data_IF_276199053340
#
_entry.id   IF_276199053340
#
_cell.length_a   1.000
_cell.length_b   1.000
_cell.length_c   1.000
_cell.angle_alpha   90.00
_cell.angle_beta   90.00
_cell.angle_gamma   90.00
#
_symmetry.space_group_name_H-M   'P 1'
#
loop_
_entity.id
_entity.type
_entity.pdbx_description
1 polymer ?
#
# COMPACT_ATOMS: atom_id res chain seq x y z
N UNK A 1 -4.92 -26.91 -43.03
CA UNK A 1 -5.24 -27.71 -41.45
C UNK A 1 -4.48 -26.42 -40.69
N UNK A 2 -5.12 -25.86 -39.62
CA UNK A 2 -4.17 -25.47 -38.60
C UNK A 2 -3.40 -26.05 -37.97
N UNK A 3 -2.13 -26.55 -37.58
CA UNK A 3 -1.43 -27.36 -36.86
C UNK A 3 -1.50 -26.32 -35.54
N UNK A 4 -1.57 -27.49 -34.31
CA UNK A 4 -2.00 -27.06 -32.85
C UNK A 4 -0.75 -26.11 -32.91
N UNK A 5 0.24 -26.11 -33.35
CA UNK A 5 1.33 -25.19 -32.77
C UNK A 5 0.90 -23.48 -33.64
N UNK A 6 0.16 -23.61 -34.62
CA UNK A 6 0.11 -22.38 -35.04
C UNK A 6 -1.51 -21.26 -34.18
N UNK A 7 -1.88 -22.59 -33.84
CA UNK A 7 -3.41 -21.99 -32.83
C UNK A 7 -2.19 -21.70 -31.44
N UNK A 8 -1.80 -22.19 -30.43
CA UNK A 8 -0.86 -22.06 -29.72
C UNK A 8 -0.30 -20.58 -29.90
N UNK A 9 0.31 -20.69 -30.70
CA UNK A 9 1.39 -19.41 -31.14
C UNK A 9 0.90 -18.04 -31.32
N UNK A 10 -0.76 -18.51 -32.01
CA UNK A 10 -2.03 -17.16 -32.36
C UNK A 10 -2.51 -16.88 -30.58
N UNK A 11 -2.50 -17.96 -29.56
CA UNK A 11 -2.95 -17.70 -28.34
C UNK A 11 -2.04 -16.87 -27.80
N UNK A 12 -0.58 -16.47 -28.32
CA UNK A 12 0.29 -16.03 -27.83
C UNK A 12 1.45 -16.81 -26.84
N UNK A 13 1.13 -18.10 -26.93
CA UNK A 13 1.81 -19.24 -26.62
C UNK A 13 3.61 -19.06 -26.90
N UNK A 14 4.77 -18.96 -26.65
CA UNK A 14 5.83 -19.09 -27.61
C UNK A 14 7.20 -20.04 -26.72
N UNK A 15 7.59 -21.21 -27.66
CA UNK A 15 8.79 -21.38 -26.33
C UNK A 15 9.80 -21.57 -27.44
N UNK A 16 10.94 -20.55 -26.86
CA UNK A 16 12.18 -20.50 -27.78
C UNK A 16 13.28 -20.90 -26.74
N UNK A 17 13.70 -21.89 -27.95
CA UNK A 17 15.78 -21.98 -27.04
C UNK A 17 16.19 -20.94 -26.98
N UNK A 18 17.01 -20.84 -26.16
CA UNK A 18 17.85 -19.69 -25.45
C UNK A 18 19.05 -20.38 -25.25
N UNK A 19 20.55 -19.32 -25.33
CA UNK A 19 21.25 -20.11 -24.06
C UNK A 19 21.35 -19.17 -23.31
N UNK A 20 21.90 -20.07 -22.06
CA UNK A 20 22.21 -19.70 -20.85
C UNK A 20 23.35 -20.03 -20.06
N UNK A 21 23.76 -18.99 -19.34
CA UNK A 21 25.31 -19.48 -18.10
C UNK A 21 26.46 -19.05 -19.39
N UNK A 22 26.48 -17.50 -19.82
CA UNK A 22 27.23 -17.40 -21.00
C UNK A 22 27.17 -18.54 -22.03
N UNK A 23 26.28 -19.08 -22.33
CA UNK A 23 26.70 -19.86 -23.87
C UNK A 23 26.24 -21.07 -23.51
N UNK A 24 27.28 -21.95 -22.49
CA UNK A 24 27.47 -23.27 -22.07
C UNK A 24 25.85 -24.37 -22.22
N UNK A 25 24.79 -23.63 -21.51
CA UNK A 25 23.41 -24.54 -21.49
C UNK A 25 22.40 -23.66 -22.19
N UNK A 26 21.60 -25.21 -22.69
CA UNK A 26 20.26 -24.18 -23.60
C UNK A 26 19.15 -24.39 -22.05
N UNK A 27 18.03 -23.08 -22.09
CA UNK A 27 16.97 -23.12 -21.49
C UNK A 27 15.82 -22.53 -22.50
N UNK A 28 14.78 -23.16 -21.79
CA UNK A 28 13.73 -22.22 -22.95
C UNK A 28 13.23 -21.08 -22.48
N UNK A 29 12.64 -20.06 -22.52
CA UNK A 29 11.66 -18.94 -22.77
C UNK A 29 10.33 -19.54 -23.25
N UNK A 30 9.74 -19.11 -22.47
CA UNK A 30 8.26 -19.66 -22.58
C UNK A 30 7.34 -18.28 -22.13
N UNK A 31 6.83 -17.80 -23.47
CA UNK A 31 5.93 -16.25 -22.84
C UNK A 31 4.85 -17.06 -23.05
N UNK A 32 3.72 -16.17 -22.36
CA UNK A 32 2.40 -16.39 -22.03
C UNK A 32 1.72 -15.44 -22.48
N UNK A 33 0.19 -15.80 -22.75
CA UNK A 33 -0.37 -14.47 -22.99
C UNK A 33 -0.58 -13.47 -22.28
N UNK A 34 -0.13 -13.79 -21.41
CA UNK A 34 -0.43 -12.88 -19.64
C UNK A 34 0.48 -11.55 -19.81
N UNK A 35 -0.26 -10.27 -20.03
CA UNK A 35 0.37 -9.62 -19.28
C UNK A 35 0.57 -8.74 -18.36
N UNK A 36 1.46 -7.49 -17.64
CA UNK A 36 1.53 -6.75 -16.80
C UNK A 36 0.24 -5.35 -17.90
N UNK A 37 0.18 -4.36 -16.85
CA UNK A 37 -0.60 -3.48 -17.07
C UNK A 37 -0.49 -2.95 -18.25
N UNK A 38 1.05 -2.28 -18.50
CA UNK A 38 1.29 -1.58 -19.56
C UNK A 38 1.70 -2.12 -20.48
N UNK A 39 1.30 -3.19 -20.51
CA UNK A 39 1.26 -4.75 -21.99
C UNK A 39 2.35 -5.48 -22.32
N UNK A 40 3.48 -5.70 -20.96
CA UNK A 40 4.84 -6.48 -21.42
C UNK A 40 4.45 -7.56 -20.69
N UNK A 41 5.02 -8.80 -21.65
CA UNK A 41 4.16 -10.11 -21.37
C UNK A 41 5.06 -10.34 -20.10
N UNK A 42 4.09 -11.46 -19.12
CA UNK A 42 4.94 -11.82 -18.19
C UNK A 42 5.30 -13.30 -18.99
N UNK A 43 6.59 -14.11 -18.83
CA UNK A 43 6.72 -15.33 -19.22
C UNK A 43 7.83 -15.90 -18.07
N UNK A 44 8.73 -16.87 -18.47
CA UNK A 44 9.58 -17.49 -17.65
C UNK A 44 9.87 -18.74 -18.60
N UNK A 45 11.43 -19.05 -17.98
CA UNK A 45 12.32 -19.69 -17.98
C UNK A 45 12.55 -20.91 -17.86
N UNK A 46 12.86 -22.26 -18.49
CA UNK A 46 13.11 -23.98 -18.01
C UNK A 46 14.50 -23.65 -18.23
N UNK A 47 14.87 -23.80 -16.79
CA UNK A 47 16.82 -23.97 -16.42
C UNK A 47 16.89 -24.99 -16.25
N UNK A 48 17.79 -26.23 -16.62
CA UNK A 48 18.38 -27.25 -15.94
C UNK A 48 17.75 -28.57 -16.11
N UNK A 49 15.99 -28.31 -16.75
CA UNK A 49 14.84 -29.16 -16.67
C UNK A 49 14.63 -29.52 -15.56
N UNK A 50 14.55 -28.59 -14.85
CA UNK A 50 13.97 -28.68 -13.25
C UNK A 50 13.75 -27.70 -12.54
N UNK A 51 13.68 -26.43 -13.62
CA UNK A 51 13.92 -24.96 -12.15
C UNK A 51 13.12 -24.44 -13.64
N UNK A 52 11.59 -23.68 -13.04
CA UNK A 52 10.78 -22.53 -13.43
C UNK A 52 11.50 -21.35 -12.83
N UNK A 53 12.14 -20.50 -13.20
CA UNK A 53 12.34 -19.24 -12.87
C UNK A 53 11.73 -18.05 -13.72
N UNK A 54 11.50 -16.67 -13.30
CA UNK A 54 10.98 -15.58 -13.99
C UNK A 54 12.41 -14.77 -14.28
N UNK A 55 13.38 -14.88 -13.96
CA UNK A 55 15.26 -14.51 -14.52
C UNK A 55 14.99 -12.83 -13.89
N UNK A 56 14.37 -12.85 -12.80
CA UNK A 56 14.18 -11.42 -11.76
C UNK A 56 13.42 -10.44 -13.23
N UNK A 57 12.97 -10.89 -13.61
CA UNK A 57 11.95 -9.95 -14.75
C UNK A 57 10.56 -9.02 -13.78
N UNK A 58 9.98 -10.25 -13.07
CA UNK A 58 9.06 -9.66 -11.93
C UNK A 58 9.44 -8.02 -11.21
N UNK A 59 10.76 -8.39 -10.63
CA UNK A 59 11.22 -7.38 -9.48
C UNK A 59 12.20 -6.09 -10.44
N UNK A 60 12.52 -6.67 -11.46
CA UNK A 60 12.90 -5.55 -12.73
C UNK A 60 11.57 -4.37 -13.08
N UNK A 61 10.63 -5.31 -13.72
CA UNK A 61 9.41 -4.53 -13.57
C UNK A 61 8.31 -3.89 -12.59
N UNK A 62 8.84 -4.24 -11.27
CA UNK A 62 8.12 -3.56 -10.56
C UNK A 62 8.94 -2.23 -9.92
N UNK A 63 10.21 -2.58 -10.06
CA UNK A 63 10.90 -1.52 -9.24
C UNK A 63 10.92 -0.14 -10.91
N UNK A 64 10.65 -0.33 -12.34
CA UNK A 64 10.47 0.28 -12.85
C UNK A 64 9.09 0.93 -12.90
N UNK A 65 8.16 0.52 -12.37
CA UNK A 65 6.89 0.96 -11.60
C UNK A 65 7.32 1.98 -10.69
N UNK A 66 8.31 2.51 -9.69
CA UNK A 66 9.01 3.02 -8.48
C UNK A 66 8.38 1.93 -7.16
N UNK A 67 7.96 0.53 -7.58
CA UNK A 67 7.93 -0.06 -6.29
C UNK A 67 9.09 -0.09 -5.44
N UNK A 68 9.13 0.32 -4.32
CA UNK A 68 10.16 0.10 -3.12
C UNK A 68 10.28 -1.30 -2.48
N UNK A 69 11.15 -2.16 -3.31
CA UNK A 69 11.03 -3.65 -2.98
C UNK A 69 11.66 -4.05 -2.12
N UNK A 70 12.18 -2.68 -0.99
CA UNK A 70 12.83 -3.08 0.27
C UNK A 70 11.60 -2.69 1.29
N UNK A 71 10.56 -2.09 0.98
CA UNK A 71 9.36 -1.85 1.59
C UNK A 71 8.21 -3.38 1.82
N UNK A 72 8.88 -4.12 2.71
CA UNK A 72 7.96 -5.58 3.25
C UNK A 72 6.82 -5.33 3.53
N UNK A 73 5.83 -3.92 3.50
CA UNK A 73 4.34 -3.67 3.31
C UNK A 73 3.71 -3.81 2.00
N UNK A 74 4.66 -3.26 1.29
CA UNK A 74 4.36 -2.69 -0.15
C UNK A 74 4.18 -4.18 -1.35
N UNK A 75 5.42 -5.33 -0.81
CA UNK A 75 5.55 -6.11 -1.11
C UNK A 75 4.97 -7.83 -0.57
N UNK A 76 4.44 -7.15 0.36
CA UNK A 76 3.54 -7.94 0.83
C UNK A 76 2.77 -9.10 0.43
N UNK A 77 1.51 -8.52 -0.47
CA UNK A 77 0.81 -9.21 -1.32
C UNK A 77 1.70 -9.52 -2.56
N UNK A 78 2.65 -9.18 -3.33
CA UNK A 78 3.13 -9.67 -4.28
C UNK A 78 3.79 -11.39 -3.78
N UNK A 79 4.60 -11.12 -2.33
CA UNK A 79 5.29 -12.23 -1.34
C UNK A 79 4.08 -13.46 -1.00
N UNK A 80 3.10 -13.39 -0.89
CA UNK A 80 1.74 -13.77 -0.50
C UNK A 80 1.83 -14.86 -1.94
N UNK A 81 1.06 -13.70 -3.12
CA UNK A 81 0.83 -14.31 -4.02
C UNK A 81 1.77 -15.55 -4.61
N UNK A 82 3.71 -15.45 -4.58
CA UNK A 82 3.94 -16.43 -4.69
C UNK A 82 3.67 -17.26 -3.78
N UNK A 83 4.16 -17.35 -2.61
CA UNK A 83 3.61 -18.16 -1.75
C UNK A 83 3.12 -19.31 -1.43
N UNK A 84 1.63 -18.56 -1.92
CA UNK A 84 0.72 -19.29 -2.71
C UNK A 84 0.43 -20.50 -3.96
N UNK A 85 1.56 -20.02 -4.15
CA UNK A 85 1.61 -21.03 -5.49
C UNK A 85 3.12 -21.66 -5.85
N UNK A 86 3.84 -21.92 -4.31
CA UNK A 86 4.93 -22.40 -4.15
C UNK A 86 6.04 -21.84 -4.73
N UNK A 87 6.27 -20.60 -5.30
CA UNK A 87 7.31 -19.92 -5.42
C UNK A 87 7.90 -18.69 -4.20
N UNK A 88 9.42 -19.19 -4.14
CA UNK A 88 10.43 -18.44 -3.77
C UNK A 88 10.99 -17.33 -4.32
N UNK A 89 11.51 -16.10 -3.76
CA UNK A 89 12.93 -15.54 -4.15
C UNK A 89 14.00 -15.88 -3.75
N UNK A 90 14.35 -16.13 -4.90
CA UNK A 90 16.29 -16.17 -4.48
C UNK A 90 16.95 -15.06 -3.96
N UNK A 91 18.69 -14.72 -3.53
CA UNK A 91 19.45 -14.09 -3.15
C UNK A 91 19.21 -12.85 -4.44
N UNK A 92 19.34 -12.97 -5.38
CA UNK A 92 19.32 -12.70 -6.56
C UNK A 92 18.12 -11.75 -7.21
N UNK A 93 17.15 -11.98 -6.37
CA UNK A 93 15.66 -11.66 -6.45
C UNK A 93 14.96 -12.05 -7.93
N UNK A 94 15.29 -12.96 -7.78
CA UNK A 94 14.41 -14.16 -9.07
C UNK A 94 13.53 -15.15 -8.01
N UNK A 95 12.61 -14.87 -8.82
CA UNK A 95 11.37 -15.88 -8.37
C UNK A 95 11.56 -17.33 -9.09
N UNK A 96 11.58 -18.09 -8.40
CA UNK A 96 11.77 -19.66 -8.83
C UNK A 96 10.79 -20.47 -8.48
N UNK A 97 10.73 -21.71 -9.09
CA UNK A 97 10.15 -22.92 -8.41
C UNK A 97 10.77 -24.47 -8.93
N UNK A 98 11.55 -24.94 -8.15
CA UNK A 98 11.99 -26.47 -8.58
C UNK A 98 10.92 -27.38 -8.96
N UNK A 99 10.67 -28.06 -10.04
CA UNK A 99 9.99 -29.50 -9.86
C UNK A 99 10.81 -30.84 -10.51
N UNK A 100 10.33 -32.07 -10.69
CA UNK A 100 10.61 -32.99 -10.95
C UNK A 100 9.58 -33.23 -12.41
N UNK A 101 10.09 -34.35 -13.26
CA UNK A 101 9.25 -34.98 -14.25
C UNK A 101 8.02 -34.82 -14.29
N UNK A 102 7.56 -35.53 -13.03
CA UNK A 102 6.09 -35.72 -12.84
C UNK A 102 5.63 -34.81 -12.78
N UNK A 103 5.84 -33.34 -11.71
CA UNK A 103 5.57 -31.98 -11.48
C UNK A 103 5.60 -30.96 -12.18
N UNK A 104 5.97 -31.10 -13.02
CA UNK A 104 5.92 -30.48 -14.58
C UNK A 104 4.90 -29.47 -15.34
N UNK A 105 3.97 -30.13 -14.92
CA UNK A 105 3.08 -29.88 -15.47
C UNK A 105 2.25 -28.84 -14.45
N UNK A 106 1.92 -29.40 -13.24
CA UNK A 106 1.40 -28.89 -12.09
C UNK A 106 2.22 -27.59 -11.73
N UNK A 107 3.69 -27.85 -12.28
CA UNK A 107 4.70 -26.21 -12.23
C UNK A 107 3.76 -25.24 -12.94
N UNK A 108 3.63 -25.80 -14.16
CA UNK A 108 3.66 -24.54 -15.40
C UNK A 108 1.83 -24.26 -15.45
N UNK A 109 1.44 -24.84 -14.69
CA UNK A 109 -0.20 -24.09 -14.29
C UNK A 109 0.12 -23.75 -12.75
N UNK A 110 0.96 -23.88 -11.80
CA UNK A 110 1.07 -22.74 -11.28
C UNK A 110 1.50 -21.68 -11.04
N UNK A 111 3.14 -21.33 -12.34
CA UNK A 111 2.96 -20.37 -12.79
C UNK A 111 1.90 -19.57 -13.73
N UNK A 112 1.54 -20.40 -14.32
CA UNK A 112 0.45 -19.49 -14.82
C UNK A 112 -0.24 -18.56 -14.37
N UNK A 113 -1.24 -19.17 -13.20
CA UNK A 113 -2.07 -18.58 -12.32
C UNK A 113 -1.52 -17.90 -11.48
N UNK A 114 -0.15 -18.25 -10.94
CA UNK A 114 0.35 -17.23 -10.31
C UNK A 114 0.45 -15.63 -11.26
N UNK A 115 1.19 -15.66 -12.50
CA UNK A 115 1.12 -14.64 -13.24
C UNK A 115 -0.19 -14.23 -13.34
N UNK A 116 -1.17 -14.68 -13.34
CA UNK A 116 -3.04 -13.88 -13.39
C UNK A 116 -2.69 -12.96 -11.92
N UNK A 117 -2.80 -13.68 -11.36
CA UNK A 117 -2.82 -12.80 -9.42
C UNK A 117 -1.89 -11.86 -9.44
N UNK A 118 -0.68 -12.01 -9.95
CA UNK A 118 0.40 -11.11 -10.05
C UNK A 118 -0.12 -9.72 -10.85
N UNK A 119 -1.08 -9.87 -12.11
CA UNK A 119 -1.18 -9.00 -13.45
C UNK A 119 -2.41 -8.56 -12.64
N UNK A 120 -3.13 -8.86 -12.05
CA UNK A 120 -4.22 -8.38 -11.19
C UNK A 120 -4.27 -7.46 -10.15
N UNK A 121 -2.41 -8.56 -9.49
CA UNK A 121 -2.52 -7.55 -8.01
C UNK A 121 -1.79 -5.52 -8.41
N UNK A 122 -1.10 -5.98 -9.73
CA UNK A 122 -0.65 -4.63 -10.35
C UNK A 122 -1.35 -4.13 -10.53
N UNK A 123 -2.50 -4.21 -11.12
CA UNK A 123 -3.71 -3.81 -11.67
C UNK A 123 -4.28 -2.81 -10.15
N UNK A 124 -4.66 -3.65 -9.27
CA UNK A 124 -5.36 -2.99 -8.04
C UNK A 124 -4.58 -2.03 -7.64
N UNK A 125 -3.08 -2.70 -7.44
CA UNK A 125 -2.10 -1.15 -6.96
C UNK A 125 -1.32 -0.30 -7.44
N UNK A 126 -1.51 0.30 -8.60
CA UNK A 126 -1.93 1.32 -9.49
C UNK A 126 -3.15 2.17 -9.61
N UNK A 127 -4.34 1.15 -8.96
CA UNK A 127 -5.51 1.83 -8.63
C UNK A 127 -5.56 2.49 -7.44
N UNK A 128 -5.29 1.70 -6.75
CA UNK A 128 -4.85 2.37 -4.64
C UNK A 128 -4.50 3.74 -4.81
N UNK A 129 -5.13 4.84 -3.92
CA UNK A 129 -4.82 5.61 -4.23
C UNK A 129 -3.59 5.96 -3.75
N UNK A 130 -2.61 7.06 -4.49
CA UNK A 130 -1.14 7.47 -3.77
C UNK A 130 -1.24 7.94 -2.37
N UNK A 131 -2.46 8.85 -1.98
CA UNK A 131 -3.02 8.97 -1.10
C UNK A 131 -3.55 8.07 0.14
N UNK A 132 -2.98 8.19 1.22
CA UNK A 132 -3.03 7.30 2.40
C UNK A 132 -4.79 7.48 2.99
N UNK A 133 -5.18 6.39 2.98
CA UNK A 133 -6.68 7.46 3.51
C UNK A 133 -6.65 8.38 5.07
N UNK A 134 -5.66 8.34 5.72
CA UNK A 134 -5.33 9.11 6.47
C UNK A 134 -5.50 10.52 6.17
N UNK A 135 -4.57 10.82 4.91
CA UNK A 135 -3.89 12.17 4.44
C UNK A 135 -5.72 12.73 3.57
N UNK A 136 -5.89 12.14 2.93
CA UNK A 136 -7.51 12.13 2.28
C UNK A 136 -8.80 13.08 3.92
N UNK A 137 -8.82 11.88 4.72
CA UNK A 137 -9.34 12.37 5.80
C UNK A 137 -8.65 13.98 6.03
N UNK A 138 -7.54 13.80 6.07
CA UNK A 138 -6.56 15.36 7.00
C UNK A 138 -7.06 16.49 5.59
N UNK A 139 -6.62 16.11 4.52
CA UNK A 139 -7.47 17.09 3.82
C UNK A 139 -8.75 17.88 3.59
N UNK A 140 -9.53 16.81 3.89
CA UNK A 140 -11.29 16.89 4.42
C UNK A 140 -11.73 17.86 5.32
N UNK A 141 -10.58 17.70 6.52
CA UNK A 141 -10.80 18.48 7.70
C UNK A 141 -10.61 20.34 7.37
N UNK A 142 -9.28 19.88 6.48
CA UNK A 142 -8.64 21.17 6.44
C UNK A 142 -10.00 21.79 5.42
N UNK A 143 -10.44 21.14 3.99
CA UNK A 143 -11.34 22.22 3.65
C UNK A 143 -12.51 22.45 3.90
N UNK A 144 -12.99 21.35 4.98
CA UNK A 144 -14.43 21.93 5.67
C UNK A 144 -14.26 22.76 6.62
N UNK A 145 -12.62 22.91 7.44
CA UNK A 145 -11.94 24.25 8.24
C UNK A 145 -12.35 25.73 7.88
N UNK A 146 -11.73 25.27 6.28
CA UNK A 146 -11.76 26.87 5.07
C UNK A 146 -12.99 27.35 4.91
N UNK A 147 -13.97 26.44 4.45
CA UNK A 147 -15.29 26.65 4.27
C UNK A 147 -15.82 27.24 5.66
N UNK A 148 -16.24 26.85 7.07
CA UNK A 148 -16.73 27.34 7.93
C UNK A 148 -15.85 28.62 7.87
N UNK A 149 -14.42 29.04 8.10
CA UNK A 149 -13.28 29.82 8.57
C UNK A 149 -12.43 30.17 7.40
N UNK A 150 -13.16 31.03 6.09
CA UNK A 150 -12.11 31.21 5.29
C UNK A 150 -10.62 31.75 5.39
N UNK A 151 -10.43 32.35 6.41
CA UNK A 151 -9.47 33.53 6.77
C UNK A 151 -8.38 32.91 7.72
N UNK A 152 -9.09 31.26 8.44
CA UNK A 152 -7.88 30.76 9.64
C UNK A 152 -6.75 30.26 8.35
N UNK A 153 -5.72 30.92 9.39
CA UNK A 153 -4.30 29.97 8.92
C UNK A 153 -3.98 28.44 9.46
N UNK A 154 -4.01 27.83 8.75
CA UNK A 154 -3.79 26.10 8.64
C UNK A 154 -2.53 26.22 8.16
N UNK A 155 -1.59 25.26 8.95
CA UNK A 155 -0.43 25.09 8.99
C UNK A 155 -0.20 23.51 9.23
N UNK A 156 0.74 23.08 8.06
CA UNK A 156 0.17 21.32 7.85
C UNK A 156 1.64 20.60 8.24
N UNK A 157 1.76 19.25 9.12
CA UNK A 157 2.84 18.47 8.92
C UNK A 157 3.66 18.99 10.17
N UNK A 158 3.38 19.50 11.27
CA UNK A 158 3.63 20.78 12.29
C UNK A 158 4.73 19.03 13.05
N UNK A 159 6.12 19.65 13.38
CA UNK A 159 7.24 18.88 13.82
C UNK A 159 7.04 19.53 15.22
N UNK A 160 6.91 18.48 16.28
CA UNK A 160 6.98 18.71 17.33
C UNK A 160 7.79 18.39 18.64
N UNK A 161 8.43 18.17 19.49
CA UNK A 161 9.14 18.13 20.60
C UNK A 161 8.60 17.90 21.76
N UNK A 162 7.69 16.99 22.91
CA UNK A 162 7.04 16.77 23.89
C UNK A 162 8.22 16.76 25.34
N UNK A 163 7.71 17.11 26.23
CA UNK A 163 8.56 17.35 27.41
C UNK A 163 9.25 15.81 27.90
N UNK A 164 8.81 14.78 27.36
CA UNK A 164 9.52 13.28 27.91
C UNK A 164 10.89 13.32 26.38
N UNK A 165 10.80 14.70 25.93
CA UNK A 165 11.86 14.63 24.61
C UNK A 165 11.59 13.39 23.58
N UNK A 166 10.20 13.06 23.05
CA UNK A 166 9.62 12.49 22.24
C UNK A 166 9.53 13.20 21.22
N UNK A 167 9.58 12.93 19.52
CA UNK A 167 8.91 13.66 18.73
C UNK A 167 8.23 13.32 18.13
N UNK A 168 7.09 14.05 17.44
CA UNK A 168 5.72 14.08 17.03
C UNK A 168 5.85 15.08 15.82
N UNK A 169 4.53 14.63 15.33
CA UNK A 169 4.11 15.06 13.65
C UNK A 169 2.91 14.77 14.31
N UNK A 170 2.20 16.16 14.11
CA UNK A 170 0.93 16.60 13.87
C UNK A 170 0.37 16.44 12.54
N UNK A 171 -1.20 16.55 12.30
CA UNK A 171 -1.70 16.88 10.79
C UNK A 171 -1.44 18.20 10.76
N UNK A 172 -1.95 19.04 11.45
CA UNK A 172 -1.67 20.52 11.23
C UNK A 172 -2.07 21.33 12.80
N UNK A 173 -1.92 22.44 12.25
CA UNK A 173 -2.15 23.63 13.32
C UNK A 173 -3.17 24.47 13.09
N UNK A 174 -4.45 24.51 14.15
CA UNK A 174 -5.41 25.13 13.74
C UNK A 174 -5.76 26.50 14.63
N UNK A 175 -5.78 27.66 14.77
CA UNK A 175 -5.67 29.03 15.41
C UNK A 175 -4.95 28.63 16.83
N UNK A 176 -3.98 27.93 16.47
CA UNK A 176 -2.50 28.07 17.65
C UNK A 176 -3.70 26.58 18.20
N UNK A 177 -3.71 25.65 17.84
CA UNK A 177 -3.94 24.22 18.60
C UNK A 177 -3.53 23.41 17.81
N UNK A 178 -2.87 22.68 17.98
CA UNK A 178 -2.17 20.94 17.49
C UNK A 178 -3.73 20.20 17.30
N UNK A 179 -3.56 19.89 15.69
CA UNK A 179 -4.71 19.48 15.34
C UNK A 179 -4.70 17.94 14.91
N UNK A 180 -5.27 16.81 15.11
CA UNK A 180 -5.38 15.70 14.12
C UNK A 180 -6.65 15.35 14.03
N UNK A 181 -6.87 14.90 12.67
CA UNK A 181 -7.69 14.09 12.16
C UNK A 181 -7.70 12.51 12.24
N UNK A 182 -8.50 11.91 13.16
CA UNK A 182 -8.78 10.58 13.44
C UNK A 182 -9.69 9.47 12.93
N UNK A 183 -9.28 8.54 12.82
CA UNK A 183 -10.49 7.49 13.12
C UNK A 183 -10.99 7.39 14.63
N UNK A 184 -11.99 7.02 14.48
CA UNK A 184 -12.89 6.55 16.20
C UNK A 184 -12.10 5.09 16.45
N UNK A 185 -10.96 4.84 16.46
CA UNK A 185 -10.38 3.56 17.29
C UNK A 185 -9.51 3.95 18.50
N UNK A 186 -9.45 2.58 19.29
CA UNK A 186 -8.54 2.92 20.60
C UNK A 186 -6.87 3.32 20.50
N UNK A 187 -6.54 2.87 19.13
CA UNK A 187 -5.06 2.93 19.06
C UNK A 187 -4.80 4.45 18.43
N UNK A 188 -5.90 5.15 18.00
CA UNK A 188 -5.52 6.78 17.28
C UNK A 188 -5.89 7.47 18.29
N UNK A 189 -6.93 6.79 19.36
CA UNK A 189 -7.32 8.08 20.23
C UNK A 189 -6.13 8.09 21.46
N UNK A 190 -5.26 6.44 21.59
CA UNK A 190 -4.43 6.94 22.65
C UNK A 190 -3.21 7.05 22.18
N UNK A 191 -2.76 7.60 21.21
CA UNK A 191 -1.45 7.70 20.70
C UNK A 191 -1.83 9.24 20.76
N UNK A 192 -2.79 9.62 20.58
CA UNK A 192 -3.35 11.67 21.00
C UNK A 192 -3.15 11.99 22.31
N UNK A 193 -3.82 10.64 23.24
CA UNK A 193 -3.91 10.86 24.60
C UNK A 193 -2.64 11.25 25.27
N UNK A 194 -1.59 10.54 24.33
CA UNK A 194 -0.20 10.57 24.92
C UNK A 194 0.84 11.66 24.56
N UNK A 195 0.46 11.90 22.98
CA UNK A 195 0.90 12.92 22.49
C UNK A 195 0.21 14.32 23.44
N UNK A 196 -0.46 14.11 23.38
CA UNK A 196 -1.39 15.62 24.25
C UNK A 196 -1.25 16.00 25.74
N UNK A 197 -0.76 14.66 26.88
CA UNK A 197 -0.32 14.77 27.89
C UNK A 197 1.38 15.28 27.70
N UNK A 198 1.93 14.75 27.13
CA UNK A 198 3.32 15.08 26.73
C UNK A 198 3.33 16.50 26.58
N UNK A 199 2.71 17.08 25.42
CA UNK A 199 2.76 18.52 25.00
C UNK A 199 2.36 19.49 26.33
N UNK A 200 1.12 18.72 26.91
CA UNK A 200 0.79 20.08 28.07
C UNK A 200 1.51 20.50 29.04
N UNK A 201 2.77 19.38 28.99
CA UNK A 201 3.19 19.47 30.36
C UNK A 201 5.01 20.19 29.93
N UNK A 202 4.76 20.90 28.79
CA UNK A 202 5.81 21.73 28.10
C UNK A 202 6.00 22.61 29.57
N UNK A 203 7.08 23.63 29.00
CA UNK A 203 7.35 24.92 29.85
C UNK A 203 6.31 25.80 29.67
N UNK A 204 5.91 26.33 28.37
CA UNK A 204 4.78 26.95 27.07
C UNK A 204 3.73 25.40 26.84
N UNK A 205 2.78 25.26 27.64
CA UNK A 205 2.24 24.34 27.11
C UNK A 205 0.96 24.22 25.91
N UNK A 206 1.14 23.42 25.32
CA UNK A 206 0.55 23.33 24.02
C UNK A 206 -0.98 22.42 24.01
N UNK A 207 -1.77 23.29 23.30
CA UNK A 207 -3.14 22.51 23.58
C UNK A 207 -3.43 22.00 22.17
N UNK A 208 -4.24 20.92 22.32
CA UNK A 208 -4.51 19.69 21.08
C UNK A 208 -5.76 19.89 21.04
N UNK A 209 -6.09 19.62 19.68
CA UNK A 209 -7.40 18.89 19.04
C UNK A 209 -7.79 17.86 18.03
N UNK A 210 -8.53 17.17 18.31
CA UNK A 210 -8.96 15.89 17.47
C UNK A 210 -10.49 16.10 16.89
N UNK A 211 -9.77 15.67 15.38
CA UNK A 211 -10.98 16.06 14.58
C UNK A 211 -11.56 14.33 14.37
N UNK A 212 -12.36 13.79 15.31
CA UNK A 212 -12.83 12.23 14.82
C UNK A 212 -13.84 12.36 13.24
N UNK A 213 -13.77 11.06 12.67
CA UNK A 213 -14.13 10.61 11.35
C UNK A 213 -15.25 9.91 12.31
N UNK A 214 -16.54 10.83 12.06
CA UNK A 214 -18.13 9.82 12.73
C UNK A 214 -18.69 9.41 12.08
N UNK A 215 -18.81 9.49 11.25
CA UNK A 215 -19.27 8.67 9.55
C UNK A 215 -19.68 7.40 9.63
N UNK A 216 -18.91 6.88 9.72
CA UNK A 216 -19.04 5.21 9.82
C UNK A 216 -19.25 4.20 11.26
N UNK A 217 -18.91 5.34 12.12
CA UNK A 217 -18.89 4.28 13.16
C UNK A 217 -19.25 5.72 14.62
N UNK A 218 -20.44 6.34 14.66
CA UNK A 218 -20.77 6.88 14.97
C UNK A 218 -20.44 6.69 16.86
N UNK A 219 -20.78 6.09 17.44
CA UNK A 219 -21.02 5.22 18.66
C UNK A 219 -19.61 4.89 18.85
N UNK A 220 -18.56 4.38 18.47
CA UNK A 220 -17.11 4.66 18.71
C UNK A 220 -16.14 6.00 18.85
N UNK A 221 -16.86 6.56 18.27
CA UNK A 221 -16.61 8.19 17.75
C UNK A 221 -16.89 8.78 19.00
N UNK A 222 -18.50 8.92 19.77
CA UNK A 222 -18.80 9.48 20.86
C UNK A 222 -17.61 8.74 21.71
N UNK A 223 -17.60 7.48 22.45
CA UNK A 223 -17.12 6.97 23.30
C UNK A 223 -15.37 7.45 23.07
N UNK A 224 -14.53 7.76 22.14
CA UNK A 224 -13.45 8.08 21.97
C UNK A 224 -13.26 9.31 22.29
N UNK A 225 -14.88 10.45 21.86
CA UNK A 225 -14.49 11.60 22.26
C UNK A 225 -14.29 11.86 23.83
N UNK A 226 -15.85 11.34 24.39
CA UNK A 226 -15.92 11.54 26.05
C UNK A 226 -14.38 10.93 26.43
N UNK A 227 -13.76 9.59 25.92
CA UNK A 227 -12.29 9.81 26.25
C UNK A 227 -11.14 10.61 26.46
N UNK A 228 -11.06 11.32 25.53
CA UNK A 228 -9.88 12.32 25.09
C UNK A 228 -10.30 13.41 25.50
N UNK A 229 -11.96 13.95 25.85
CA UNK A 229 -12.30 14.90 26.39
C UNK A 229 -11.85 14.82 27.56
N UNK A 230 -11.92 14.20 28.88
CA UNK A 230 -11.43 13.76 29.94
C UNK A 230 -9.96 13.59 30.05
N UNK A 231 -9.29 13.81 28.76
CA UNK A 231 -7.77 14.17 28.75
C UNK A 231 -7.53 15.63 28.66
N UNK A 232 -8.14 16.20 28.56
CA UNK A 232 -7.88 18.03 28.34
C UNK A 232 -7.89 17.98 26.53
N UNK A 233 -8.44 17.22 26.03
CA UNK A 233 -8.09 17.46 24.36
C UNK A 233 -9.37 17.86 24.05
N UNK A 234 -9.45 19.02 23.17
CA UNK A 234 -10.40 19.87 21.93
C UNK A 234 -10.85 18.58 21.27
N UNK A 235 -12.41 18.45 21.38
CA UNK A 235 -12.52 16.93 20.52
C UNK A 235 -13.97 17.94 19.22
N UNK A 236 -13.68 17.75 17.96
CA UNK A 236 -15.07 18.28 17.24
C UNK A 236 -14.83 16.58 16.34
N UNK A 237 -16.82 16.36 16.06
CA UNK A 237 -16.84 15.43 15.60
C UNK A 237 -16.59 16.00 14.12
N UNK A 238 -16.63 15.28 13.02
CA UNK A 238 -16.24 15.19 11.63
C UNK A 238 -17.63 16.08 11.03
N UNK A 239 -18.62 15.12 11.49
CA UNK A 239 -20.26 15.43 10.60
C UNK A 239 -20.62 16.54 11.56
N UNK A 240 -20.18 17.45 12.61
CA UNK A 240 -20.36 18.34 12.96
C UNK A 240 -19.33 19.72 12.32
N UNK A 241 -18.37 19.78 12.07
CA UNK A 241 -17.57 19.92 10.89
C UNK A 241 -18.11 20.62 9.99
N UNK A 242 -18.50 19.40 8.97
CA UNK A 242 -19.62 19.28 7.87
C UNK A 242 -20.64 20.53 7.99
N UNK A 243 -21.92 20.00 8.76
CA UNK A 243 -22.43 21.27 9.27
C UNK A 243 -22.36 22.40 9.58
N UNK A 244 -21.27 23.09 10.11
CA UNK A 244 -21.09 23.89 10.26
C UNK A 244 -20.71 24.59 8.84
N UNK A 245 -19.84 24.10 8.08
CA UNK A 245 -19.18 24.51 6.96
C UNK A 245 -20.70 24.53 5.80
N UNK A 246 -21.26 23.56 5.87
CA UNK A 246 -22.77 23.73 4.95
C UNK A 246 -23.75 24.86 5.55
N UNK A 247 -23.84 25.65 6.76
CA UNK A 247 -24.82 26.42 7.24
C UNK A 247 -24.27 28.05 6.92
N UNK A 248 -23.24 27.88 6.01
CA UNK A 248 -22.54 29.34 5.04
C UNK A 248 -23.62 29.88 3.86
N UNK A 249 -23.91 28.70 3.59
CA UNK A 249 -24.27 28.05 1.98
C UNK A 249 -25.72 28.58 2.05
#
# INVERSE_FOLDING_TARGET
MTECQNILQAMGLRCTSIKYRNGENEAYLVQTPITYTDGEIIGFYIIDEATISDGGNFYFHFASLGFNLSDSRNFRGFKKILSKYGFVVNQGGEVLRQYNTNSFADTVEAFVRMACEISDWEQDKLLEPKEKEHDLLVREVINYHQLWKPDTRIETKIQLRGASGLDYVADMQIEGLITNALKPNRRSASAMIHMAIDLINLPEPVRCMAVLDDRYQPKEAQRESTVMSGAHISVMKLSHLMDRASALH
#
